data_IF_028711197463
#
_entry.id   IF_028711197463
#
_cell.length_a   1.000
_cell.length_b   1.000
_cell.length_c   1.000
_cell.angle_alpha   90.00
_cell.angle_beta   90.00
_cell.angle_gamma   90.00
#
_symmetry.space_group_name_H-M   'P 1'
#
loop_
_entity.id
_entity.type
_entity.pdbx_description
1 polymer ?
#
# COMPACT_ATOMS: atom_id res chain seq x y z
N UNK A 1 45.00 23.90 32.38
CA UNK A 1 44.89 22.53 32.25
C UNK A 1 43.19 22.28 31.80
N UNK A 2 42.95 22.20 31.25
CA UNK A 2 41.31 21.91 30.51
C UNK A 2 41.07 20.66 30.25
N UNK A 3 40.28 19.97 31.04
CA UNK A 3 39.72 18.77 31.44
C UNK A 3 38.66 18.41 29.64
N UNK A 4 38.88 17.51 29.23
CA UNK A 4 37.55 16.92 28.27
C UNK A 4 37.06 16.36 29.29
N UNK A 5 35.69 16.50 28.78
CA UNK A 5 34.43 15.43 29.22
C UNK A 5 33.72 14.44 27.79
N UNK A 6 33.68 13.33 28.58
CA UNK A 6 33.62 12.65 27.16
C UNK A 6 32.41 11.88 27.16
N UNK A 7 31.44 12.21 26.64
CA UNK A 7 29.92 12.08 26.18
C UNK A 7 29.74 11.13 25.23
N UNK A 8 29.24 9.88 26.12
CA UNK A 8 28.93 8.72 25.50
C UNK A 8 27.52 9.14 25.12
N UNK A 9 27.24 8.99 23.86
CA UNK A 9 26.21 8.79 23.12
C UNK A 9 25.29 7.47 22.92
N UNK A 10 24.79 7.12 24.20
CA UNK A 10 23.39 5.79 23.79
C UNK A 10 23.37 5.38 22.64
N UNK A 11 23.54 4.73 21.41
CA UNK A 11 22.99 4.50 20.60
C UNK A 11 21.77 3.89 21.27
N UNK A 12 20.71 3.76 20.79
CA UNK A 12 19.45 3.27 21.50
C UNK A 12 19.89 1.93 19.37
N UNK A 13 19.29 0.72 19.98
CA UNK A 13 19.50 -0.27 19.26
C UNK A 13 17.89 -0.20 18.74
N UNK A 14 17.52 -0.11 18.18
CA UNK A 14 15.82 -0.02 17.70
C UNK A 14 15.63 -1.64 17.14
N UNK A 15 14.74 -1.92 17.74
CA UNK A 15 14.71 -3.42 17.30
C UNK A 15 14.24 -3.94 16.31
N UNK A 16 14.54 -5.59 15.34
CA UNK A 16 14.64 -5.68 14.46
C UNK A 16 13.13 -5.73 13.83
N UNK A 17 12.81 -4.48 12.45
CA UNK A 17 11.18 -4.80 12.03
C UNK A 17 10.95 -5.73 12.37
N UNK A 18 9.78 -6.73 12.44
CA UNK A 18 9.53 -7.99 11.44
C UNK A 18 9.30 -7.43 9.89
N UNK A 19 10.37 -7.66 9.10
CA UNK A 19 10.43 -7.82 7.94
C UNK A 19 9.16 -7.85 6.96
N UNK A 20 8.86 -7.35 5.63
CA UNK A 20 7.71 -7.55 5.67
C UNK A 20 7.04 -8.65 5.29
N UNK A 21 8.30 -9.88 4.67
CA UNK A 21 7.91 -11.52 4.39
C UNK A 21 7.45 -12.22 5.74
N UNK A 22 8.17 -11.44 6.98
CA UNK A 22 7.39 -12.22 8.20
C UNK A 22 6.04 -11.85 8.53
N UNK A 23 5.59 -10.72 7.91
CA UNK A 23 3.96 -10.22 7.88
C UNK A 23 3.19 -11.32 7.00
N UNK A 24 3.57 -11.48 5.53
CA UNK A 24 2.83 -12.52 5.04
C UNK A 24 2.47 -13.52 4.87
N UNK A 25 3.71 -14.36 6.02
CA UNK A 25 3.67 -15.68 6.02
C UNK A 25 2.87 -16.05 7.25
N UNK A 26 2.38 -14.66 8.19
CA UNK A 26 0.76 -14.99 9.18
C UNK A 26 -0.24 -15.15 8.63
N UNK A 27 -0.45 -15.17 7.30
CA UNK A 27 -1.71 -14.65 6.74
C UNK A 27 -2.00 -16.40 6.21
N UNK A 28 -3.28 -17.00 5.98
CA UNK A 28 -3.65 -18.28 5.44
C UNK A 28 -3.02 -18.19 4.01
N UNK A 29 -2.67 -19.71 3.93
CA UNK A 29 -2.12 -19.91 2.32
C UNK A 29 -3.03 -19.02 1.14
N UNK A 30 -4.19 -19.25 1.18
CA UNK A 30 -4.72 -18.58 -0.30
C UNK A 30 -4.84 -17.01 -0.07
N UNK A 31 -5.31 -16.36 1.20
CA UNK A 31 -4.89 -15.12 1.64
C UNK A 31 -3.25 -14.51 1.20
N UNK A 32 -2.89 -15.02 1.90
CA UNK A 32 -1.25 -15.18 1.06
C UNK A 32 -0.76 -14.82 -0.15
N UNK A 33 -1.60 -16.02 -1.01
CA UNK A 33 -1.20 -15.89 -2.77
C UNK A 33 -1.97 -14.50 -3.05
N UNK A 34 -2.92 -14.05 -2.79
CA UNK A 34 -3.53 -13.02 -3.29
C UNK A 34 -2.88 -11.81 -2.70
N UNK A 35 -2.82 -11.65 -1.43
CA UNK A 35 -1.96 -10.11 -1.05
C UNK A 35 -0.51 -10.42 -1.82
N UNK A 36 0.33 -11.45 -2.04
CA UNK A 36 1.39 -11.44 -2.72
C UNK A 36 1.07 -11.19 -4.59
N UNK A 37 -0.05 -11.65 -5.13
CA UNK A 37 -0.50 -10.94 -6.23
C UNK A 37 -0.51 -9.69 -6.57
N UNK A 38 -1.60 -8.69 -5.15
CA UNK A 38 -2.02 -7.68 -5.31
C UNK A 38 -0.66 -6.62 -5.18
N UNK A 39 0.58 -7.63 -4.57
CA UNK A 39 2.43 -6.64 -4.18
C UNK A 39 2.64 -6.69 -5.22
N UNK A 40 3.02 -7.47 -6.07
CA UNK A 40 3.67 -7.61 -7.21
C UNK A 40 2.70 -6.79 -8.32
N UNK A 41 1.64 -6.67 -8.22
CA UNK A 41 0.49 -5.52 -9.20
C UNK A 41 1.07 -4.25 -9.01
N UNK A 42 1.50 -4.40 -7.59
CA UNK A 42 1.87 -2.82 -6.70
C UNK A 42 2.93 -2.25 -7.47
N UNK A 43 4.16 -3.05 -7.10
CA UNK A 43 5.39 -2.79 -7.60
C UNK A 43 5.42 -2.73 -9.46
N UNK A 44 5.12 -3.42 -10.03
CA UNK A 44 4.78 -2.90 -11.65
C UNK A 44 3.92 -2.13 -12.15
N UNK A 45 2.89 -1.55 -11.41
CA UNK A 45 2.28 -0.69 -11.68
C UNK A 45 2.94 0.95 -11.46
N UNK A 46 3.99 0.88 -10.44
CA UNK A 46 4.70 2.03 -10.21
C UNK A 46 5.66 1.87 -10.99
N UNK A 47 6.24 0.51 -11.30
CA UNK A 47 7.56 1.05 -12.38
C UNK A 47 7.41 1.87 -13.82
N UNK A 48 5.94 0.90 -14.06
CA UNK A 48 4.97 1.32 -15.28
C UNK A 48 4.71 2.72 -15.55
N UNK A 49 4.32 3.47 -14.02
CA UNK A 49 3.69 5.00 -14.23
C UNK A 49 4.59 6.26 -14.12
N UNK A 50 4.70 6.47 -15.21
CA UNK A 50 5.55 8.22 -15.24
C UNK A 50 5.25 9.02 -13.75
N UNK A 51 6.06 9.45 -12.89
CA UNK A 51 6.43 10.28 -12.25
C UNK A 51 6.26 9.79 -10.62
N UNK A 52 6.14 7.86 -10.20
CA UNK A 52 5.82 7.36 -9.22
C UNK A 52 7.22 7.38 -8.81
N UNK A 53 8.42 7.38 -8.91
CA UNK A 53 9.56 6.99 -8.74
C UNK A 53 9.59 5.76 -8.39
N UNK A 54 10.78 5.85 -6.73
CA UNK A 54 10.86 4.53 -6.03
C UNK A 54 10.07 4.54 -4.97
N UNK A 55 9.18 3.03 -5.57
CA UNK A 55 8.43 3.05 -4.54
C UNK A 55 8.51 1.74 -3.39
N UNK A 56 8.44 2.45 -1.30
CA UNK A 56 9.09 1.86 -0.80
C UNK A 56 7.47 1.12 -0.03
N UNK A 57 8.42 0.13 0.16
CA UNK A 57 7.13 -0.86 1.16
C UNK A 57 8.04 -0.69 2.70
N UNK A 58 6.23 -0.55 3.29
CA UNK A 58 6.31 -0.13 4.66
C UNK A 58 5.33 -1.11 5.25
N UNK A 59 5.56 -1.20 6.79
CA UNK A 59 4.27 -1.52 7.73
C UNK A 59 3.66 -0.63 8.23
N UNK A 60 2.33 -0.10 8.09
CA UNK A 60 1.56 0.82 8.94
C UNK A 60 0.33 0.29 9.79
N UNK A 61 0.42 0.45 10.64
CA UNK A 61 -0.70 -0.08 11.70
C UNK A 61 -0.54 -1.92 11.38
N UNK A 62 0.19 -2.19 11.31
CA UNK A 62 0.58 -3.91 11.31
C UNK A 62 0.60 -4.54 9.60
N UNK A 63 0.29 -3.51 8.72
CA UNK A 63 -0.72 -3.82 7.30
C UNK A 63 0.80 -3.15 6.23
N UNK A 64 1.36 -4.19 5.41
CA UNK A 64 2.00 -3.84 3.76
C UNK A 64 1.49 -2.76 3.41
N UNK A 65 1.66 -1.56 3.71
CA UNK A 65 1.78 -0.01 3.09
C UNK A 65 2.39 0.18 2.04
N UNK A 66 2.45 0.97 0.70
CA UNK A 66 3.25 1.16 -0.13
C UNK A 66 3.20 2.93 -0.54
N UNK A 67 4.60 3.44 -0.53
CA UNK A 67 4.17 4.74 -0.61
C UNK A 67 5.79 5.31 -1.36
N UNK A 68 4.85 6.57 -2.10
CA UNK A 68 5.96 7.77 -2.95
C UNK A 68 7.17 8.14 -2.00
N UNK A 69 7.63 8.17 -1.26
CA UNK A 69 8.60 8.78 -0.25
C UNK A 69 9.47 9.90 -0.90
N UNK A 70 10.08 9.63 -1.79
CA UNK A 70 10.97 10.47 -2.68
C UNK A 70 10.04 10.91 -3.50
N UNK A 71 9.23 10.90 -4.45
CA UNK A 71 8.49 12.05 -5.19
C UNK A 71 7.38 12.12 -4.45
N UNK A 72 6.89 11.80 -3.54
CA UNK A 72 5.75 12.76 -2.73
C UNK A 72 4.28 12.79 -3.99
N UNK A 73 4.56 12.00 -4.43
CA UNK A 73 3.35 12.04 -5.81
C UNK A 73 2.05 11.08 -5.76
N UNK A 74 1.85 10.52 -4.94
CA UNK A 74 0.58 9.24 -4.61
C UNK A 74 0.49 9.76 -3.00
N UNK A 75 -0.60 8.88 -3.20
CA UNK A 75 -1.49 8.66 -1.63
C UNK A 75 -0.95 7.24 -1.07
N UNK A 76 -0.75 6.60 0.07
CA UNK A 76 -0.53 5.26 0.34
C UNK A 76 -1.57 4.57 0.20
N UNK A 77 -1.13 3.56 -0.80
CA UNK A 77 -1.85 2.05 -0.77
C UNK A 77 -1.83 0.77 0.27
N UNK A 78 -2.70 0.54 0.96
CA UNK A 78 -2.16 -0.66 1.74
C UNK A 78 -3.18 -1.84 1.41
N UNK A 79 -2.45 -3.47 1.81
CA UNK A 79 -3.49 -4.31 1.41
C UNK A 79 -3.41 -4.79 3.14
N UNK A 80 -4.60 -5.49 2.56
CA UNK A 80 -4.58 -6.68 4.28
C UNK A 80 -5.69 -7.50 3.79
N UNK A 81 -6.23 -8.81 4.83
CA UNK A 81 -6.83 -9.40 5.18
C UNK A 81 -8.14 -8.84 5.16
N UNK A 82 -9.25 -8.90 4.90
CA UNK A 82 -11.05 -8.49 5.99
C UNK A 82 -10.92 -8.91 7.05
N UNK A 83 -10.87 -8.26 7.86
CA UNK A 83 -11.34 -9.44 8.95
C UNK A 83 -13.02 -8.23 9.40
N UNK A 84 -13.85 -9.89 10.14
CA UNK A 84 -13.88 -10.92 10.21
C UNK A 84 -13.92 -12.02 8.68
N UNK A 85 -14.18 -11.41 7.78
CA UNK A 85 -14.63 -12.56 6.18
C UNK A 85 -12.94 -12.71 5.93
N UNK A 86 -13.00 -14.18 5.92
CA UNK A 86 -11.78 -15.10 5.79
C UNK A 86 -11.77 -15.14 4.27
N UNK A 87 -12.78 -15.03 3.75
CA UNK A 87 -12.48 -15.11 2.35
C UNK A 87 -12.32 -13.71 1.31
N UNK A 88 -11.91 -12.47 2.18
CA UNK A 88 -11.98 -11.41 1.38
C UNK A 88 -10.45 -10.64 1.72
N UNK A 89 -10.14 -10.30 0.47
CA UNK A 89 -8.72 -8.79 1.01
C UNK A 89 -9.38 -7.98 -0.01
N UNK A 90 -8.59 -6.38 0.90
CA UNK A 90 -8.56 -5.44 0.44
C UNK A 90 -7.55 -4.91 0.01
N UNK A 91 -7.74 -3.97 -0.98
CA UNK A 91 -7.14 -2.76 -1.21
C UNK A 91 -7.22 -1.38 -0.58
N UNK A 92 -6.55 -0.92 0.20
CA UNK A 92 -6.74 0.68 0.99
C UNK A 92 -6.68 1.70 0.40
N UNK A 93 -7.40 2.43 0.72
CA UNK A 93 -6.34 4.08 0.24
C UNK A 93 -6.95 4.72 1.23
N UNK A 94 -6.88 6.29 1.15
CA UNK A 94 -6.44 7.44 2.28
C UNK A 94 -8.18 7.86 2.11
N UNK A 95 -8.99 7.73 2.93
CA UNK A 95 -10.11 7.96 2.98
C UNK A 95 -11.00 9.96 2.97
N UNK A 96 -9.74 10.24 3.01
CA UNK A 96 -9.53 11.75 2.77
C UNK A 96 -9.28 12.28 1.55
N UNK A 97 -9.51 11.63 0.19
CA UNK A 97 -9.17 11.63 -1.12
C UNK A 97 -10.42 10.95 -1.67
N UNK A 98 -10.51 11.65 -2.81
CA UNK A 98 -11.76 11.01 -3.99
C UNK A 98 -11.36 10.18 -4.91
N UNK A 99 -10.12 9.49 -4.29
CA UNK A 99 -9.73 8.32 -5.27
C UNK A 99 -11.13 7.11 -5.17
N UNK A 100 -11.56 6.65 -4.06
CA UNK A 100 -12.65 5.64 -4.00
C UNK A 100 -13.58 5.92 -5.20
N UNK A 101 -14.08 6.97 -4.99
CA UNK A 101 -15.62 7.64 -5.43
C UNK A 101 -14.86 8.10 -7.18
N UNK A 102 -13.85 8.53 -7.47
CA UNK A 102 -13.46 8.36 -9.06
C UNK A 102 -13.29 6.75 -9.36
N UNK A 103 -12.93 6.00 -8.84
CA UNK A 103 -12.57 4.48 -8.81
C UNK A 103 -14.06 3.80 -9.26
N UNK A 104 -14.83 4.20 -8.91
CA UNK A 104 -16.13 3.91 -8.84
C UNK A 104 -17.50 3.99 -9.90
N UNK A 105 -17.09 5.60 -10.53
CA UNK A 105 -17.27 5.98 -11.27
C UNK A 105 -16.63 5.38 -12.68
N UNK A 106 -15.17 4.88 -12.71
CA UNK A 106 -14.85 4.09 -13.77
C UNK A 106 -14.56 2.51 -13.92
N UNK A 107 -15.22 1.99 -12.97
CA UNK A 107 -15.01 0.87 -12.45
C UNK A 107 -16.32 0.26 -11.45
N UNK A 108 -17.42 0.56 -12.04
CA UNK A 108 -18.52 0.32 -11.52
C UNK A 108 -18.64 -1.36 -10.69
N UNK A 109 -18.41 -2.28 -11.96
CA UNK A 109 -18.46 -3.36 -11.34
C UNK A 109 -17.47 -4.30 -10.19
N UNK A 110 -16.54 -3.37 -9.91
CA UNK A 110 -15.69 -3.40 -8.83
C UNK A 110 -16.27 -3.49 -7.69
N UNK A 111 -16.05 -3.81 -6.43
CA UNK A 111 -16.49 -3.93 -4.75
C UNK A 111 -16.04 -3.23 -4.35
N UNK A 112 -16.56 -2.46 -3.35
CA UNK A 112 -16.08 -1.44 -2.64
C UNK A 112 -16.63 -1.39 -1.14
N UNK A 113 -15.63 -0.63 -0.28
CA UNK A 113 -16.18 -0.92 1.00
C UNK A 113 -15.79 1.10 1.37
N UNK A 114 -17.69 1.42 1.08
CA UNK A 114 -17.36 2.83 1.75
C UNK A 114 -16.29 3.63 1.10
N UNK A 115 -15.91 4.51 1.46
CA UNK A 115 -14.60 5.44 0.96
C UNK A 115 -13.50 4.65 1.11
N UNK A 116 -12.89 3.52 0.89
CA UNK A 116 -11.49 3.58 1.56
C UNK A 116 -11.10 2.38 1.10
N UNK A 117 -11.95 1.69 0.12
CA UNK A 117 -11.18 0.46 0.03
C UNK A 117 -11.87 -0.36 -1.53
N UNK A 118 -11.19 -0.84 -2.00
CA UNK A 118 -11.42 -1.98 -3.15
C UNK A 118 -11.43 -3.51 -2.61
N UNK A 119 -12.22 -4.33 -2.22
CA UNK A 119 -13.03 -5.33 -2.04
C UNK A 119 -12.63 -6.54 -3.16
N UNK A 120 -11.78 -7.62 -2.72
CA UNK A 120 -11.41 -8.46 -3.42
C UNK A 120 -11.84 -10.44 -3.06
N UNK A 121 -12.36 -10.74 -3.86
CA UNK A 121 -12.72 -11.95 -3.45
C UNK A 121 -10.90 -13.13 -3.78
N UNK A 122 -10.86 -13.64 -2.38
CA UNK A 122 -9.35 -14.85 -2.30
C UNK A 122 -9.66 -15.66 -3.23
N UNK A 123 -10.60 -16.41 -3.47
CA UNK A 123 -11.04 -17.36 -4.61
C UNK A 123 -10.90 -16.63 -5.71
N UNK A 124 -11.71 -15.45 -6.47
CA UNK A 124 -11.92 -14.84 -7.69
C UNK A 124 -10.67 -14.54 -8.23
N UNK A 125 -10.63 -14.74 -9.75
CA UNK A 125 -9.61 -13.83 -10.80
C UNK A 125 -9.36 -12.34 -10.00
N UNK A 126 -7.93 -12.14 -10.07
CA UNK A 126 -7.41 -10.56 -9.59
C UNK A 126 -8.36 -9.57 -10.68
N UNK A 127 -8.94 -8.69 -10.91
CA UNK A 127 -9.39 -7.38 -12.01
C UNK A 127 -8.39 -6.93 -12.61
N UNK A 128 -6.90 -7.64 -12.88
CA UNK A 128 -5.35 -6.86 -13.06
C UNK A 128 -5.78 -5.68 -13.50
N UNK A 129 -6.49 -5.44 -15.17
CA UNK A 129 -6.28 -4.36 -16.01
C UNK A 129 -7.45 -2.87 -14.87
N UNK A 130 -8.31 -2.99 -14.54
CA UNK A 130 -8.62 -1.89 -13.82
C UNK A 130 -8.11 -1.46 -12.49
N UNK A 131 -7.89 -2.68 -11.78
CA UNK A 131 -6.77 -2.90 -10.61
C UNK A 131 -5.84 -2.00 -10.55
N UNK A 132 -4.59 -2.22 -11.52
CA UNK A 132 -3.74 -1.54 -12.02
C UNK A 132 -4.05 -0.16 -12.73
N UNK A 133 -5.08 0.27 -12.88
CA UNK A 133 -5.60 1.81 -13.20
C UNK A 133 -5.80 2.34 -12.00
N UNK A 134 -6.74 1.53 -10.83
CA UNK A 134 -6.78 2.31 -9.83
C UNK A 134 -5.50 2.49 -8.84
N UNK A 135 -4.33 1.75 -8.47
CA UNK A 135 -3.15 1.77 -8.19
C UNK A 135 -2.44 3.02 -8.71
N UNK A 136 -2.43 2.86 -9.87
CA UNK A 136 -1.71 4.14 -10.78
C UNK A 136 -2.04 5.35 -10.50
N UNK A 137 -3.69 5.40 -9.89
CA UNK A 137 -4.16 6.86 -10.08
C UNK A 137 -4.28 6.93 -8.49
N UNK A 138 -3.72 6.32 -7.53
CA UNK A 138 -3.44 6.59 -6.16
C UNK A 138 -1.67 6.70 -5.76
N UNK A 139 -0.87 6.04 -6.56
CA UNK A 139 0.25 6.45 -6.55
C UNK A 139 0.61 7.84 -7.32
N UNK A 140 -0.53 7.94 -8.22
CA UNK A 140 0.26 9.81 -8.49
C UNK A 140 -1.04 11.02 -8.38
N UNK A 141 -1.74 10.49 -7.42
CA UNK A 141 -2.74 11.53 -6.83
C UNK A 141 -2.56 13.16 -6.82
N UNK A 142 -1.43 13.27 -5.87
CA UNK A 142 -0.88 14.56 -5.55
C UNK A 142 -0.14 14.77 -6.66
N UNK A 143 0.49 14.54 -7.49
CA UNK A 143 1.29 14.93 -9.00
C UNK A 143 0.04 15.44 -9.66
N UNK A 144 -1.01 14.41 -9.68
CA UNK A 144 -2.59 15.18 -10.87
C UNK A 144 -2.79 16.12 -9.87
N UNK A 145 -3.00 16.21 -8.71
CA UNK A 145 -4.04 17.50 -7.86
C UNK A 145 -3.32 18.67 -8.25
N UNK A 146 -1.93 18.79 -8.70
CA UNK A 146 -0.87 19.83 -9.03
C UNK A 146 -1.10 20.54 -10.40
N UNK A 147 -1.51 19.49 -10.80
CA UNK A 147 -0.92 19.84 -12.58
C UNK A 147 -3.33 20.29 -13.19
N UNK A 148 -3.91 20.06 -11.97
CA UNK A 148 -4.96 20.73 -12.23
C UNK A 148 -5.58 21.91 -11.41
#
# INVERSE_FOLDING_TARGET
MRKPTTSTSKVTRRPPAKSAEALFDAYPAPVKAKLLAIRRLIFETAKTTKGVGALEETLKWGQPSYLTPETGSGSTVRIDQVKPAADQVAVYFHCQTNLVETFRELYPELSYSGNRAILLDVAGKLPEPALRHCIGLALTYHLNKKAS
#
